data_IF_272021446856
#
_entry.id   IF_272021446856
#
_cell.length_a   1.000
_cell.length_b   1.000
_cell.length_c   1.000
_cell.angle_alpha   90.00
_cell.angle_beta   90.00
_cell.angle_gamma   90.00
#
_symmetry.space_group_name_H-M   'P 1'
#
loop_
_entity.id
_entity.type
_entity.pdbx_description
1 polymer ?
#
# COMPACT_ATOMS: atom_id res chain seq x y z
N UNK A 1 4.60 -11.10 0.00
CA UNK A 1 3.68 -9.80 0.15
C UNK A 1 3.12 -9.81 1.69
N UNK A 2 3.64 -9.07 2.54
CA UNK A 2 2.57 -9.04 3.67
C UNK A 2 1.54 -8.13 3.50
N UNK A 3 0.13 -8.45 3.88
CA UNK A 3 -1.01 -8.47 3.93
C UNK A 3 -1.64 -7.44 5.65
N UNK A 4 -1.98 -6.39 5.54
CA UNK A 4 -2.09 -5.98 6.78
C UNK A 4 -3.93 -5.79 6.75
N UNK A 5 -4.57 -6.44 7.56
CA UNK A 5 -6.01 -6.53 7.88
C UNK A 5 -6.36 -5.55 9.19
N UNK A 6 -7.21 -4.27 9.19
CA UNK A 6 -7.49 -3.73 9.99
C UNK A 6 -9.07 -3.76 10.24
N UNK A 7 -8.96 -4.59 11.26
CA UNK A 7 -10.29 -5.34 12.42
C UNK A 7 -11.26 -4.07 12.87
N UNK A 8 -12.37 -3.45 11.62
CA UNK A 8 -13.53 -2.56 12.44
C UNK A 8 -14.41 -3.39 12.89
N UNK A 9 -14.73 -4.24 11.94
CA UNK A 9 -16.38 -5.47 12.08
C UNK A 9 -15.81 -6.98 12.31
N UNK A 10 -16.93 -7.39 12.80
CA UNK A 10 -16.82 -8.80 12.63
C UNK A 10 -16.73 -9.47 11.11
N UNK A 11 -16.61 -8.83 10.31
CA UNK A 11 -16.34 -9.37 8.63
C UNK A 11 -15.21 -9.32 8.39
N UNK A 12 -14.17 -7.96 8.61
CA UNK A 12 -12.56 -8.19 8.62
C UNK A 12 -11.89 -9.12 9.62
N UNK A 13 -12.37 -9.69 10.80
CA UNK A 13 -12.56 -10.55 11.80
C UNK A 13 -13.20 -11.89 10.89
N UNK A 14 -13.98 -12.53 9.94
CA UNK A 14 -13.77 -13.56 9.14
C UNK A 14 -12.44 -13.36 8.67
N UNK A 15 -12.43 -12.38 7.54
CA UNK A 15 -11.13 -12.69 6.64
C UNK A 15 -9.95 -13.17 7.16
N UNK A 16 -9.36 -12.41 8.27
CA UNK A 16 -8.44 -12.26 8.91
C UNK A 16 -8.16 -13.97 9.17
N UNK A 17 -9.19 -14.34 10.27
CA UNK A 17 -9.49 -16.35 9.91
C UNK A 17 -9.02 -16.79 8.78
N UNK A 18 -9.88 -16.67 7.71
CA UNK A 18 -9.78 -16.73 6.54
C UNK A 18 -8.11 -17.25 5.59
N UNK A 19 -7.32 -15.54 6.10
CA UNK A 19 -6.20 -16.16 5.69
C UNK A 19 -5.10 -16.76 6.72
N UNK A 20 -5.50 -16.77 7.80
CA UNK A 20 -4.89 -17.77 8.91
C UNK A 20 -4.59 -19.26 8.33
N UNK A 21 -5.80 -19.37 8.27
CA UNK A 21 -6.20 -20.97 7.81
C UNK A 21 -5.95 -21.07 6.55
N UNK A 22 -5.17 -20.41 5.94
CA UNK A 22 -4.89 -20.76 4.36
C UNK A 22 -3.02 -20.77 4.65
N UNK A 23 -2.68 -19.75 5.63
CA UNK A 23 -1.12 -19.69 5.61
C UNK A 23 -0.14 -20.85 5.57
N UNK A 24 0.97 -20.82 4.86
CA UNK A 24 2.06 -21.88 4.98
C UNK A 24 2.19 -21.87 6.40
N UNK A 25 3.39 -22.54 6.47
CA UNK A 25 3.84 -23.01 7.53
C UNK A 25 5.13 -22.51 7.53
N UNK A 26 5.46 -21.94 8.97
CA UNK A 26 6.55 -20.95 8.89
C UNK A 26 5.86 -19.58 8.97
N UNK A 27 4.64 -18.89 8.34
CA UNK A 27 3.82 -17.86 8.23
C UNK A 27 3.71 -17.29 9.53
N UNK A 28 4.16 -15.62 9.59
CA UNK A 28 4.31 -14.87 10.81
C UNK A 28 2.80 -13.61 10.57
N UNK A 29 2.23 -14.18 12.10
CA UNK A 29 1.23 -13.32 12.40
C UNK A 29 1.44 -11.91 13.18
N UNK A 30 1.44 -10.75 13.06
CA UNK A 30 1.92 -9.52 14.41
C UNK A 30 0.07 -9.08 14.16
N UNK A 31 -0.09 -8.93 15.63
CA UNK A 31 -1.48 -8.28 16.25
C UNK A 31 -0.50 -7.30 17.25
N UNK A 32 -1.36 -5.89 16.47
CA UNK A 32 -0.74 -4.43 16.87
C UNK A 32 -2.07 -3.46 17.55
N UNK A 33 -1.97 -2.63 18.34
CA UNK A 33 -3.14 -2.05 18.51
C UNK A 33 -2.93 -0.81 17.23
N UNK A 34 -4.21 -0.43 16.71
CA UNK A 34 -4.62 0.74 16.14
C UNK A 34 -3.66 1.79 16.39
N UNK A 35 -2.97 2.48 16.18
CA UNK A 35 -2.35 3.74 16.26
C UNK A 35 -3.09 4.73 15.05
N UNK A 36 -3.21 5.96 15.27
CA UNK A 36 -4.42 6.78 13.87
C UNK A 36 -3.38 6.76 12.79
N UNK A 37 -2.12 6.53 12.77
CA UNK A 37 -1.25 6.63 11.72
C UNK A 37 -1.11 5.34 10.96
N UNK A 38 -1.04 4.10 11.66
CA UNK A 38 -1.05 2.88 11.24
C UNK A 38 -2.32 2.77 10.40
N UNK A 39 -3.70 3.41 10.86
CA UNK A 39 -5.01 3.39 10.41
C UNK A 39 -4.24 4.29 8.49
N UNK A 40 -4.13 5.14 8.76
CA UNK A 40 -3.79 5.70 7.26
C UNK A 40 -2.69 5.09 6.24
N UNK A 41 -1.75 4.71 7.28
CA UNK A 41 -0.70 4.00 6.33
C UNK A 41 -1.58 2.32 5.74
N UNK A 42 -2.05 1.78 6.51
CA UNK A 42 -2.42 0.12 5.84
C UNK A 42 -3.75 0.74 5.28
N UNK A 43 -4.63 1.52 5.27
CA UNK A 43 -5.41 2.29 4.06
C UNK A 43 -4.66 2.41 2.89
N UNK A 44 -3.67 3.33 2.54
CA UNK A 44 -2.57 3.35 1.61
C UNK A 44 -1.94 2.07 1.16
N UNK A 45 -1.70 1.00 1.74
CA UNK A 45 -1.55 -0.20 1.00
C UNK A 45 -2.42 -1.48 0.75
N UNK A 46 -3.80 -1.14 1.36
CA UNK A 46 -5.60 -2.13 1.32
C UNK A 46 -5.15 -0.99 -0.22
N UNK A 47 -5.33 0.25 -0.67
CA UNK A 47 -5.83 0.74 -1.55
C UNK A 47 -4.98 0.61 -3.43
N UNK A 48 -3.61 0.44 -2.93
CA UNK A 48 -2.41 0.05 -3.55
C UNK A 48 -2.56 -1.42 -4.19
N UNK A 49 -2.95 -2.27 -3.21
CA UNK A 49 -3.19 -3.59 -3.44
C UNK A 49 -4.60 -3.93 -4.11
N UNK A 50 -5.17 -3.53 -3.85
CA UNK A 50 -6.65 -2.86 -4.94
C UNK A 50 -6.45 -2.87 -6.72
N UNK A 51 -5.78 -1.57 -6.40
CA UNK A 51 -5.18 -0.85 -7.70
C UNK A 51 -4.34 -2.14 -8.56
N UNK A 52 -3.27 -2.47 -7.78
CA UNK A 52 -2.29 -4.08 -8.22
C UNK A 52 -3.41 -4.86 -9.11
N UNK A 53 -4.28 -5.81 -8.20
CA UNK A 53 -5.23 -6.57 -8.34
C UNK A 53 -6.13 -5.99 -9.65
N UNK A 54 -6.27 -4.55 -9.99
CA UNK A 54 -7.28 -4.48 -10.83
C UNK A 54 -6.17 -4.09 -12.18
N UNK A 55 -4.82 -4.61 -12.52
CA UNK A 55 -3.99 -3.91 -13.38
C UNK A 55 -4.85 -2.88 -14.47
N UNK A 56 -4.78 -1.61 -14.06
CA UNK A 56 -5.33 -0.62 -14.64
C UNK A 56 -4.43 -0.50 -15.83
N UNK A 57 -5.45 0.21 -17.23
CA UNK A 57 -4.27 0.30 -18.38
C UNK A 57 -3.38 -1.03 -18.45
N UNK A 58 -3.92 -2.08 -17.89
CA UNK A 58 -2.88 -3.82 -18.10
C UNK A 58 -1.96 -3.44 -17.67
N UNK A 59 -1.50 -2.71 -16.40
CA UNK A 59 0.05 -2.71 -15.95
C UNK A 59 0.07 -3.27 -15.11
N UNK A 60 1.20 -4.42 -15.00
CA UNK A 60 0.97 -5.51 -14.19
C UNK A 60 1.85 -5.19 -12.99
N UNK A 61 1.86 -4.02 -11.75
CA UNK A 61 2.83 -3.40 -11.15
C UNK A 61 2.43 -4.11 -9.71
N UNK A 62 3.53 -4.41 -8.60
CA UNK A 62 3.67 -4.48 -7.44
C UNK A 62 2.76 -3.43 -6.53
N UNK A 63 2.21 -3.41 -5.44
CA UNK A 63 1.89 -2.36 -4.87
C UNK A 63 3.32 -1.45 -4.53
N UNK A 64 4.59 -1.74 -4.19
CA UNK A 64 5.40 -0.94 -3.99
C UNK A 64 6.05 -0.41 -5.37
N UNK A 65 5.79 -0.71 -6.79
CA UNK A 65 6.06 -0.15 -7.78
C UNK A 65 4.72 0.91 -7.92
N UNK A 66 3.54 0.64 -7.85
CA UNK A 66 2.16 1.74 -7.80
C UNK A 66 2.94 2.65 -6.93
N UNK A 67 2.84 2.63 -5.87
CA UNK A 67 3.34 3.31 -4.45
C UNK A 67 4.25 4.77 -5.10
N UNK A 68 5.43 3.87 -5.99
CA UNK A 68 6.51 4.73 -6.18
C UNK A 68 6.08 5.55 -7.60
N UNK A 69 5.57 5.19 -8.56
CA UNK A 69 4.68 6.07 -9.66
C UNK A 69 4.14 7.07 -8.89
N UNK A 70 2.73 6.66 -8.09
CA UNK A 70 2.17 7.82 -7.61
C UNK A 70 2.52 8.98 -7.00
N UNK A 71 3.73 8.62 -6.18
CA UNK A 71 5.00 9.39 -5.54
C UNK A 71 6.01 10.30 -6.23
N UNK A 72 5.93 9.83 -7.60
CA UNK A 72 6.42 10.37 -8.97
C UNK A 72 5.29 11.41 -9.33
N UNK A 73 4.45 11.02 -9.31
CA UNK A 73 3.36 11.69 -10.39
C UNK A 73 2.69 13.47 -9.63
N UNK A 74 3.19 13.03 -8.42
CA UNK A 74 3.15 13.59 -7.15
C UNK A 74 3.95 15.09 -6.80
N UNK A 75 4.96 14.54 -7.41
CA UNK A 75 6.35 15.55 -7.96
C UNK A 75 7.44 15.08 -6.30
N UNK A 76 7.27 14.22 -5.84
CA UNK A 76 8.17 14.04 -4.61
C UNK A 76 9.14 13.64 -5.52
N UNK A 77 10.40 13.89 -5.55
CA UNK A 77 11.78 13.41 -5.75
C UNK A 77 12.29 12.04 -5.05
N UNK A 78 13.32 10.92 -6.10
CA UNK A 78 13.38 9.96 -5.85
C UNK A 78 14.61 10.34 -5.29
N UNK A 79 15.12 9.83 -4.08
CA UNK A 79 16.25 9.59 -3.48
C UNK A 79 17.21 8.73 -3.73
N UNK A 80 18.53 9.72 -5.04
CA UNK A 80 19.52 8.66 -5.31
C UNK A 80 20.42 8.44 -4.35
N UNK A 81 20.87 7.32 -4.06
CA UNK A 81 22.00 6.76 -3.17
C UNK A 81 23.15 5.99 -3.62
N UNK A 82 24.52 6.09 -3.08
CA UNK A 82 25.73 5.55 -3.76
C UNK A 82 25.21 4.10 -3.64
N UNK A 83 25.84 3.21 -4.53
CA UNK A 83 25.90 1.82 -4.76
C UNK A 83 27.01 1.61 -3.59
N UNK A 84 27.14 0.02 -3.14
CA UNK A 84 28.03 -0.69 -2.11
C UNK A 84 29.28 -1.33 -3.14
N UNK A 85 30.22 -1.26 -3.12
CA UNK A 85 31.55 -1.73 -3.56
C UNK A 85 31.54 -1.19 -4.88
N UNK A 86 31.56 0.09 -5.62
CA UNK A 86 31.74 0.31 -6.73
C UNK A 86 30.38 -0.18 -7.88
N UNK A 87 28.99 -0.17 -7.38
CA UNK A 87 28.01 -0.37 -7.94
C UNK A 87 27.43 0.97 -8.19
N UNK A 88 27.05 1.50 -9.32
CA UNK A 88 26.36 2.66 -9.70
C UNK A 88 25.11 3.02 -8.47
N UNK A 89 24.98 4.19 -8.41
CA UNK A 89 24.08 4.43 -7.44
C UNK A 89 22.51 3.85 -7.84
N UNK A 90 21.88 3.91 -7.30
CA UNK A 90 20.71 3.32 -7.26
C UNK A 90 19.73 3.83 -6.72
N UNK A 91 18.29 4.38 -7.28
CA UNK A 91 17.53 5.14 -7.10
C UNK A 91 16.64 4.16 -5.32
N UNK A 92 17.26 4.75 -4.07
CA UNK A 92 16.31 4.32 -2.96
C UNK A 92 15.04 5.04 -3.19
N UNK A 93 14.08 3.90 -3.13
CA UNK A 93 12.80 4.29 -3.84
C UNK A 93 12.16 5.58 -2.97
N UNK A 94 11.07 5.81 -3.28
CA UNK A 94 10.10 7.02 -2.26
C UNK A 94 9.49 6.56 -0.74
N UNK A 95 10.41 7.34 -0.04
CA UNK A 95 10.32 6.88 1.37
C UNK A 95 8.67 7.79 1.88
N UNK A 96 7.75 7.20 2.01
CA UNK A 96 6.08 7.78 2.46
C UNK A 96 6.80 8.19 4.01
N UNK A 97 7.58 7.71 4.64
CA UNK A 97 7.49 7.87 5.82
C UNK A 97 8.10 9.70 6.27
N UNK A 98 8.32 9.84 4.95
CA UNK A 98 9.07 11.07 5.73
C UNK A 98 7.77 12.31 4.56
N UNK A 99 6.60 11.91 4.24
CA UNK A 99 5.94 12.78 4.01
C UNK A 99 4.81 13.48 5.15
N UNK A 100 4.61 15.10 5.17
CA UNK A 100 3.84 15.64 6.42
C UNK A 100 2.84 14.91 5.97
N UNK A 101 1.92 14.95 7.54
CA UNK A 101 0.48 14.88 7.07
C UNK A 101 -0.30 15.18 5.97
N UNK A 102 0.03 16.48 5.37
CA UNK A 102 -1.26 16.93 4.28
C UNK A 102 -0.64 16.45 3.22
N UNK A 103 0.77 16.16 3.08
CA UNK A 103 1.25 15.35 1.90
C UNK A 103 1.26 13.87 1.83
N UNK A 104 0.68 12.85 2.97
CA UNK A 104 0.17 11.47 3.05
C UNK A 104 -0.94 11.60 2.78
N UNK A 105 -2.19 12.64 2.73
CA UNK A 105 -3.36 12.71 2.78
C UNK A 105 -3.55 12.89 1.30
N UNK A 106 -2.66 13.71 0.40
CA UNK A 106 -2.94 14.55 -0.92
C UNK A 106 -2.29 12.79 -1.43
N UNK A 107 -1.22 12.31 -1.46
CA UNK A 107 -1.11 11.06 -1.49
C UNK A 107 -2.48 9.83 -1.90
N UNK A 108 -3.03 9.94 -0.59
CA UNK A 108 -4.39 8.63 -0.24
C UNK A 108 -5.58 9.50 -1.50
N UNK A 109 -5.54 10.65 -1.71
CA UNK A 109 -6.41 11.71 -2.05
C UNK A 109 -6.09 10.89 -3.79
N UNK A 110 -5.13 10.58 -4.16
CA UNK A 110 -4.39 10.85 -5.30
C UNK A 110 -4.90 9.48 -6.06
N UNK A 111 -4.47 8.32 -5.20
CA UNK A 111 -4.77 7.22 -5.12
C UNK A 111 -6.15 6.84 -5.90
N UNK A 112 -7.08 7.33 -4.71
CA UNK A 112 -8.38 7.35 -4.87
C UNK A 112 -9.03 7.59 -6.04
N UNK A 113 -8.77 9.35 -6.29
CA UNK A 113 -8.70 9.13 -7.68
C UNK A 113 -8.38 8.83 -9.06
N UNK A 114 -7.62 8.23 -9.04
CA UNK A 114 -7.02 7.38 -9.62
C UNK A 114 -7.57 5.72 -10.35
N UNK A 115 -7.78 5.50 -8.94
CA UNK A 115 -8.99 3.93 -8.85
C UNK A 115 -10.13 4.64 -9.21
N UNK A 116 -11.06 5.07 -9.30
CA UNK A 116 -12.08 5.62 -9.15
C UNK A 116 -12.05 6.18 -11.37
N UNK A 117 -11.30 6.46 -11.67
CA UNK A 117 -11.37 6.83 -12.97
C UNK A 117 -11.09 5.18 -13.83
N UNK A 118 -10.32 4.39 -12.71
CA UNK A 118 -9.89 3.23 -14.25
C UNK A 118 -10.97 1.79 -13.19
N UNK A 119 -12.14 2.35 -12.44
CA UNK A 119 -13.27 1.37 -12.18
C UNK A 119 -12.38 0.40 -10.96
N UNK A 120 -11.24 0.71 -10.20
CA UNK A 120 -11.00 -0.31 -9.36
C UNK A 120 -11.88 -0.27 -7.97
N UNK A 121 -12.15 -1.73 -7.89
CA UNK A 121 -12.99 -2.40 -6.56
C UNK A 121 -12.32 -2.12 -5.16
N UNK A 122 -12.59 -1.32 -4.31
CA UNK A 122 -11.81 -1.01 -3.35
C UNK A 122 -12.61 -2.05 -2.60
N UNK A 123 -11.64 -2.80 -1.59
CA UNK A 123 -11.86 -3.33 -0.36
C UNK A 123 -12.41 -3.13 1.04
N UNK A 124 -12.63 -1.36 1.12
CA UNK A 124 -13.02 -0.94 2.20
C UNK A 124 -14.28 -0.50 2.22
N UNK A 125 -14.66 -0.69 1.05
CA UNK A 125 -16.23 0.20 0.70
C UNK A 125 -16.95 -1.37 0.57
N UNK A 126 -16.41 -2.75 0.46
CA UNK A 126 -17.64 -3.51 0.29
C UNK A 126 -17.23 -4.17 1.76
N UNK A 127 -16.89 -3.58 2.75
CA UNK A 127 -17.17 -3.60 4.55
C UNK A 127 -17.75 -3.07 5.15
N UNK A 128 -18.61 -1.79 4.88
CA UNK A 128 -19.50 -1.04 4.91
C UNK A 128 -20.71 -1.25 4.43
#
# INVERSE_FOLDING_TARGET
>A
MAQTIIIRSDMQRALAKAIIDRAPVDAVVTVKEGTRTLDQNAKLWAMLSDVARSKPEGRAMSPEAWKAAFMSALGHEIVWQPGIEGAPPFPAGFRTSRLSKTQFADLITFVMAYGDRHGVLWSDEVAA
#
